data_IF_852640452881
#
_entry.id   IF_852640452881
#
_cell.length_a   1.000
_cell.length_b   1.000
_cell.length_c   1.000
_cell.angle_alpha   90.00
_cell.angle_beta   90.00
_cell.angle_gamma   90.00
#
_symmetry.space_group_name_H-M   'P 1'
#
loop_
_entity.id
_entity.type
_entity.pdbx_description
1 polymer ?
#
# COMPACT_ATOMS: atom_id res chain seq x y z
N UNK A 1 8.82 17.73 -13.48
CA UNK A 1 8.60 16.73 -13.48
C UNK A 1 9.08 15.89 -11.39
N UNK A 2 8.43 16.07 -10.73
CA UNK A 2 8.59 15.78 -9.93
C UNK A 2 8.40 14.15 -9.24
N UNK A 3 9.15 13.37 -8.39
CA UNK A 3 9.18 12.29 -8.37
C UNK A 3 8.98 11.98 -6.31
N UNK A 4 8.39 11.29 -6.34
CA UNK A 4 8.29 11.16 -4.56
C UNK A 4 8.52 9.57 -4.56
N UNK A 5 9.54 8.96 -3.74
CA UNK A 5 9.76 7.47 -3.75
C UNK A 5 9.78 7.10 -2.07
N UNK A 6 8.97 6.30 -2.45
CA UNK A 6 8.39 5.66 -0.77
C UNK A 6 8.86 3.99 -0.58
N UNK A 7 9.94 4.02 0.30
CA UNK A 7 9.61 2.75 1.00
C UNK A 7 9.66 1.81 2.09
N UNK A 8 9.27 1.17 2.44
CA UNK A 8 8.88 0.47 3.56
C UNK A 8 9.76 -0.65 3.96
N UNK A 9 10.80 -0.89 4.44
CA UNK A 9 11.45 -2.07 5.04
C UNK A 9 10.95 -3.00 5.45
N UNK A 10 10.84 -4.15 5.52
CA UNK A 10 10.36 -5.49 5.29
C UNK A 10 8.94 -5.45 5.49
N UNK A 11 8.15 -4.40 4.74
CA UNK A 11 7.44 -4.32 4.06
C UNK A 11 6.73 -5.28 3.97
N UNK A 12 5.90 -6.79 4.07
CA UNK A 12 5.10 -7.74 3.17
C UNK A 12 4.00 -6.96 2.45
N UNK A 13 3.83 -7.72 1.00
CA UNK A 13 2.63 -7.35 0.23
C UNK A 13 1.50 -8.15 0.85
N UNK A 14 1.77 -9.28 2.12
CA UNK A 14 0.32 -9.97 2.51
C UNK A 14 -0.10 -8.75 3.79
N UNK A 15 0.61 -7.61 4.08
CA UNK A 15 0.13 -6.86 4.98
C UNK A 15 -1.11 -5.51 4.05
N UNK A 16 -0.99 -5.66 3.05
CA UNK A 16 -2.08 -4.33 2.76
C UNK A 16 -3.22 -5.09 2.43
N UNK A 17 -4.42 -3.96 2.57
CA UNK A 17 -5.40 -4.46 2.12
C UNK A 17 -6.36 -4.82 0.82
N UNK A 18 -4.92 -3.93 -0.39
CA UNK A 18 -5.32 -4.00 -1.65
C UNK A 18 -4.69 -5.45 -2.05
N UNK A 19 -4.29 -6.10 -1.53
CA UNK A 19 -3.66 -7.76 -1.78
C UNK A 19 -4.46 -8.52 -1.07
N UNK A 20 -5.43 -8.30 -0.22
CA UNK A 20 -6.39 -8.74 -0.02
C UNK A 20 -6.42 -9.61 1.33
N UNK A 21 -5.85 -8.44 2.50
CA UNK A 21 -5.46 -7.99 3.48
C UNK A 21 -6.60 -8.04 4.57
N UNK A 22 -7.60 -8.99 5.16
CA UNK A 22 -8.51 -8.30 5.86
C UNK A 22 -8.93 -8.05 7.27
N UNK A 23 -7.58 -7.89 7.29
CA UNK A 23 -7.04 -7.66 9.44
C UNK A 23 -6.64 -6.31 9.40
N UNK A 24 -5.03 -6.11 8.54
CA UNK A 24 -4.31 -4.92 8.72
C UNK A 24 -5.29 -3.82 7.98
N UNK A 25 -5.21 -2.39 8.49
CA UNK A 25 -6.24 -1.58 7.58
C UNK A 25 -4.92 -0.66 6.82
N UNK A 26 -5.10 -0.33 5.61
CA UNK A 26 -4.22 0.48 4.56
C UNK A 26 -4.88 1.27 3.80
N UNK A 27 -5.93 2.31 4.42
CA UNK A 27 -6.72 2.90 3.43
C UNK A 27 -5.71 3.78 2.70
N UNK A 28 -5.27 4.45 3.26
CA UNK A 28 -4.07 5.27 1.92
C UNK A 28 -3.42 4.83 0.96
N UNK A 29 -3.05 3.51 0.89
CA UNK A 29 -2.26 2.52 -0.12
C UNK A 29 -3.31 1.80 -0.73
N UNK A 30 -4.29 1.58 -0.30
CA UNK A 30 -5.62 0.89 -1.21
C UNK A 30 -6.51 2.05 -1.58
N UNK A 31 -6.67 2.62 -0.85
CA UNK A 31 -6.97 4.09 -2.32
C UNK A 31 -5.88 4.47 -3.04
N UNK A 32 -4.85 4.59 -3.34
CA UNK A 32 -3.79 4.91 -3.61
C UNK A 32 -3.46 3.75 -5.19
N UNK A 33 -3.54 2.79 -4.66
CA UNK A 33 -3.50 0.92 -5.66
C UNK A 33 -5.06 1.26 -6.47
N UNK A 34 -5.60 1.68 -6.26
CA UNK A 34 -7.27 2.35 -7.26
C UNK A 34 -7.16 2.96 -8.06
N UNK A 35 -6.20 3.59 -8.00
CA UNK A 35 -6.02 5.09 -8.80
C UNK A 35 -4.76 5.21 -9.86
N UNK A 36 -4.42 4.03 -9.89
CA UNK A 36 -3.21 3.36 -11.54
C UNK A 36 -3.87 2.27 -12.15
#
# INVERSE_FOLDING_TARGET
>A
MNVIWLVADTFRRDHLGCYGNEWIRTPALDAFAGKS
#
